data_IF_174533329364
#
_entry.id   IF_174533329364
#
_cell.length_a   1.000
_cell.length_b   1.000
_cell.length_c   1.000
_cell.angle_alpha   90.00
_cell.angle_beta   90.00
_cell.angle_gamma   90.00
#
_symmetry.space_group_name_H-M   'P 1'
#
loop_
_entity.id
_entity.type
_entity.pdbx_description
1 polymer ?
#
# COMPACT_ATOMS: atom_id res chain seq x y z
N UNK A 1 -0.96 -20.96 -3.75
CA UNK A 1 -0.98 -21.07 -2.03
C UNK A 1 0.07 -22.28 -2.04
N UNK A 2 0.70 -22.69 -0.68
CA UNK A 2 1.44 -23.61 -0.29
C UNK A 2 1.64 -23.88 1.20
N UNK A 3 1.45 -24.91 1.48
CA UNK A 3 1.81 -25.16 2.68
C UNK A 3 3.40 -25.66 3.11
N UNK A 4 3.69 -24.74 3.94
CA UNK A 4 4.89 -25.33 4.70
C UNK A 4 4.94 -25.76 6.04
N UNK A 5 5.56 -26.35 6.64
CA UNK A 5 5.90 -27.37 7.78
C UNK A 5 5.20 -26.01 9.10
N UNK A 6 5.63 -24.69 9.05
CA UNK A 6 5.37 -24.14 10.03
C UNK A 6 4.38 -22.86 9.64
N UNK A 7 3.40 -22.86 8.25
CA UNK A 7 2.70 -21.79 8.07
C UNK A 7 2.07 -22.36 6.47
N UNK A 8 0.97 -20.79 5.92
CA UNK A 8 0.62 -20.89 4.47
C UNK A 8 1.48 -19.72 3.91
N UNK A 9 1.73 -19.94 2.74
CA UNK A 9 2.18 -19.08 1.90
C UNK A 9 1.60 -18.59 0.70
N UNK A 10 1.41 -17.61 0.49
CA UNK A 10 0.23 -17.28 -0.52
C UNK A 10 1.15 -16.12 -1.03
N UNK A 11 0.95 -16.35 -2.51
CA UNK A 11 1.37 -15.21 -3.81
C UNK A 11 -0.10 -14.92 -4.73
N UNK A 12 -0.10 -13.52 -5.22
CA UNK A 12 -0.75 -13.07 -5.78
C UNK A 12 0.11 -12.08 -6.80
N UNK A 13 -0.24 -12.05 -8.13
CA UNK A 13 0.19 -11.41 -9.15
C UNK A 13 -0.67 -10.07 -8.89
N UNK A 14 -0.62 -9.13 -8.98
CA UNK A 14 -1.84 -8.20 -9.38
C UNK A 14 -0.97 -7.02 -10.19
N UNK A 15 -1.71 -6.40 -10.87
CA UNK A 15 -1.20 -4.89 -11.37
C UNK A 15 -0.73 -3.61 -10.81
N UNK A 16 0.20 -3.42 -11.22
CA UNK A 16 0.99 -2.58 -10.60
C UNK A 16 0.55 -0.94 -10.89
N UNK A 17 -0.49 -1.08 -12.14
CA UNK A 17 -0.83 0.31 -12.92
C UNK A 17 -2.31 -0.30 -13.06
N UNK A 18 -3.38 0.02 -12.50
CA UNK A 18 -5.06 0.03 -12.90
C UNK A 18 -5.34 1.22 -14.08
N UNK A 19 -6.68 0.78 -14.36
CA UNK A 19 -7.24 2.04 -15.28
C UNK A 19 -8.61 2.12 -14.32
N UNK A 20 -8.50 3.66 -14.57
CA UNK A 20 -9.67 4.27 -13.72
C UNK A 20 -10.79 3.95 -14.66
N UNK A 21 -11.82 3.03 -13.81
CA UNK A 21 -13.24 2.44 -14.66
C UNK A 21 -14.62 3.47 -15.80
N UNK A 22 -14.32 4.89 -14.58
CA UNK A 22 -14.35 5.99 -15.29
C UNK A 22 -14.52 6.80 -16.07
N UNK A 23 -12.71 6.88 -15.43
CA UNK A 23 -12.01 8.26 -16.59
C UNK A 23 -10.68 7.90 -17.55
N UNK A 24 -10.60 5.97 -17.54
CA UNK A 24 -9.84 5.68 -17.80
C UNK A 24 -8.43 6.22 -17.98
N UNK A 25 -8.10 6.52 -16.86
CA UNK A 25 -6.69 7.08 -16.40
C UNK A 25 -5.99 6.17 -16.26
N UNK A 26 -4.67 6.07 -16.28
CA UNK A 26 -3.76 5.29 -15.40
C UNK A 26 -3.25 5.54 -13.92
N UNK A 27 -3.74 4.43 -12.89
CA UNK A 27 -3.71 4.98 -11.83
C UNK A 27 -2.47 4.39 -11.01
N UNK A 28 -2.11 4.63 -9.49
CA UNK A 28 -0.99 3.99 -8.92
C UNK A 28 -1.90 3.41 -7.87
N UNK A 29 -3.03 2.19 -8.15
CA UNK A 29 -3.75 1.95 -7.02
C UNK A 29 -3.04 0.30 -7.09
N UNK A 30 -2.60 0.40 -5.43
CA UNK A 30 -2.14 -1.25 -5.57
C UNK A 30 -1.39 -1.19 -4.19
N UNK A 31 -1.07 -2.07 -3.24
CA UNK A 31 -0.24 -1.79 -1.65
C UNK A 31 1.52 -2.37 -1.76
N UNK A 32 1.99 -1.65 -2.71
CA UNK A 32 3.65 -1.68 -2.90
C UNK A 32 4.17 -1.40 -1.09
N UNK A 33 3.99 -0.20 -1.02
CA UNK A 33 4.35 0.36 0.34
C UNK A 33 4.09 -0.09 1.37
N UNK A 34 3.00 -1.39 1.64
CA UNK A 34 2.27 -2.03 2.68
C UNK A 34 3.54 -3.21 2.72
N UNK A 35 3.64 -3.57 1.97
CA UNK A 35 4.44 -4.76 1.56
C UNK A 35 5.84 -4.73 1.52
N UNK A 36 6.17 -3.63 1.27
CA UNK A 36 8.07 -3.80 0.03
C UNK A 36 8.78 -3.44 2.38
N UNK A 37 9.71 -4.76 2.31
CA UNK A 37 10.83 -4.67 3.57
C UNK A 37 11.19 -3.32 3.60
N UNK A 38 11.99 -2.26 2.59
CA UNK A 38 12.02 -1.15 3.16
C UNK A 38 10.69 0.16 3.54
N UNK A 39 9.91 -0.16 3.49
CA UNK A 39 8.98 0.50 4.22
C UNK A 39 8.56 0.05 5.67
N UNK A 40 9.12 -0.76 6.28
CA UNK A 40 9.52 -1.12 7.49
C UNK A 40 10.95 0.03 8.02
N UNK A 41 10.73 0.28 9.51
CA UNK A 41 11.87 1.29 10.13
C UNK A 41 12.95 0.16 10.65
N UNK A 42 14.02 1.18 9.98
CA UNK A 42 15.59 0.44 9.88
C UNK A 42 15.64 -0.76 11.22
N UNK A 43 15.66 -0.56 12.20
CA UNK A 43 15.39 -1.58 13.33
C UNK A 43 15.00 -2.53 13.15
N UNK A 44 13.58 -2.51 12.54
CA UNK A 44 12.45 -3.61 12.19
C UNK A 44 13.33 -4.58 10.83
N UNK A 45 13.72 -3.80 9.81
CA UNK A 45 14.01 -3.97 8.93
C UNK A 45 14.73 -4.84 9.06
N UNK A 46 16.32 -4.81 9.52
CA UNK A 46 17.64 -5.34 9.87
C UNK A 46 16.76 -6.78 10.88
N UNK A 47 16.08 -6.58 11.91
CA UNK A 47 15.41 -7.95 13.03
C UNK A 47 14.51 -9.01 11.87
N UNK A 48 14.22 -8.32 10.52
CA UNK A 48 13.44 -9.18 9.73
C UNK A 48 14.14 -10.11 8.79
N UNK A 49 16.08 -9.13 8.48
CA UNK A 49 16.89 -9.86 7.79
C UNK A 49 17.60 -10.99 8.12
N UNK A 50 18.15 -10.97 9.35
CA UNK A 50 18.34 -11.30 10.95
C UNK A 50 17.42 -13.27 10.65
N UNK A 51 16.14 -12.94 11.04
CA UNK A 51 15.06 -14.08 11.29
C UNK A 51 14.85 -14.67 9.99
N UNK A 52 14.89 -14.30 8.59
CA UNK A 52 14.19 -14.34 7.33
C UNK A 52 15.06 -14.39 6.48
N UNK A 53 15.30 -15.62 5.51
CA UNK A 53 15.66 -15.48 3.96
C UNK A 53 14.86 -14.55 3.39
N UNK A 54 15.08 -13.78 2.32
CA UNK A 54 14.68 -13.19 1.03
C UNK A 54 13.32 -13.57 0.88
N UNK A 55 13.65 -15.11 0.23
CA UNK A 55 12.30 -16.44 -0.28
C UNK A 55 11.43 -16.72 0.84
N UNK A 56 11.75 -15.73 2.36
CA UNK A 56 10.97 -16.78 3.48
C UNK A 56 10.48 -14.93 4.57
N UNK A 57 10.78 -13.94 3.84
CA UNK A 57 10.94 -12.76 4.09
C UNK A 57 8.92 -12.21 4.05
N UNK A 58 8.30 -12.51 5.40
CA UNK A 58 6.79 -12.09 5.68
C UNK A 58 6.38 -11.09 4.49
N UNK A 59 5.40 -11.08 4.21
CA UNK A 59 4.54 -10.21 3.36
C UNK A 59 5.09 -9.03 2.69
N UNK A 60 6.39 -9.99 2.03
CA UNK A 60 7.59 -8.89 0.24
C UNK A 60 6.98 -8.95 -0.58
N UNK A 61 7.09 -8.17 -1.31
CA UNK A 61 7.10 -7.89 -3.07
C UNK A 61 7.80 -7.88 -3.52
N UNK A 62 7.55 -7.90 -5.37
CA UNK A 62 8.40 -8.35 -6.07
C UNK A 62 8.18 -7.67 -7.46
N UNK A 63 9.15 -7.59 -8.40
CA UNK A 63 8.11 -7.18 -9.66
C UNK A 63 7.18 -8.51 -10.19
N UNK A 64 6.62 -8.12 -11.86
CA UNK A 64 5.59 -8.91 -12.10
C UNK A 64 6.75 -10.36 -12.74
N UNK A 65 8.28 -10.25 -12.80
CA UNK A 65 8.76 -11.22 -13.51
C UNK A 65 9.48 -12.10 -11.91
N UNK A 66 9.23 -11.82 -10.81
CA UNK A 66 10.05 -12.09 -9.69
C UNK A 66 11.70 -11.59 -9.02
N UNK A 67 11.62 -10.43 -9.74
CA UNK A 67 12.56 -10.28 -9.58
C UNK A 67 12.72 -9.02 -8.94
N UNK A 68 13.78 -8.75 -7.60
CA UNK A 68 13.38 -7.97 -6.36
C UNK A 68 13.50 -6.11 -6.37
N UNK A 69 11.95 -5.67 -6.14
CA UNK A 69 11.95 -4.00 -6.16
C UNK A 69 13.20 -3.70 -5.69
N UNK A 70 14.28 -2.57 -6.19
CA UNK A 70 15.29 -1.89 -5.48
C UNK A 70 14.81 -1.10 -4.58
N UNK A 71 15.16 -1.23 -2.91
CA UNK A 71 15.26 0.15 -2.10
C UNK A 71 15.11 1.34 -2.61
N UNK A 72 16.00 1.43 -3.66
CA UNK A 72 16.13 3.29 -3.94
C UNK A 72 14.76 3.30 -5.18
N UNK A 73 13.81 2.36 -5.91
CA UNK A 73 12.57 2.98 -6.85
C UNK A 73 11.33 2.89 -5.42
N UNK A 74 11.75 1.98 -4.00
CA UNK A 74 10.61 2.70 -3.06
C UNK A 74 11.11 3.90 -2.52
N UNK A 75 12.25 4.36 -2.00
CA UNK A 75 12.47 5.66 -1.81
C UNK A 75 11.93 6.83 -2.63
N UNK A 76 12.09 6.47 -3.50
CA UNK A 76 11.28 7.61 -4.74
C UNK A 76 9.67 7.72 -4.85
N UNK A 77 9.41 6.64 -5.01
CA UNK A 77 7.42 6.17 -4.89
C UNK A 77 7.39 6.60 -3.05
N UNK A 78 8.39 6.85 -1.86
CA UNK A 78 8.01 7.55 -0.63
C UNK A 78 8.35 9.19 -1.01
N UNK A 79 9.39 9.65 -1.47
CA UNK A 79 9.25 11.33 -1.74
C UNK A 79 8.06 11.86 -2.84
N UNK A 80 7.56 10.69 -4.02
CA UNK A 80 6.23 11.27 -4.53
C UNK A 80 5.32 11.26 -3.87
N UNK A 81 4.64 10.10 -3.07
CA UNK A 81 3.68 10.38 -2.04
C UNK A 81 4.05 11.63 -0.88
N UNK A 82 4.89 11.65 -0.26
CA UNK A 82 5.51 13.25 0.38
C UNK A 82 4.94 14.14 -0.25
N UNK A 83 5.63 14.68 -1.75
CA UNK A 83 5.33 15.56 -2.46
C UNK A 83 4.17 15.73 -3.14
N UNK A 84 2.97 14.84 -3.48
CA UNK A 84 1.87 14.86 -3.57
C UNK A 84 0.65 15.01 -2.59
N UNK A 85 1.11 14.45 -1.56
CA UNK A 85 0.37 14.69 0.10
C UNK A 85 -0.06 16.25 0.51
N UNK A 86 -1.77 15.73 0.48
CA UNK A 86 -2.30 17.44 1.27
C UNK A 86 -2.78 16.93 2.26
N UNK A 87 -2.06 17.88 3.00
CA UNK A 87 -2.91 17.42 4.73
C UNK A 87 -4.31 18.03 4.95
N UNK A 88 -4.86 17.43 5.50
CA UNK A 88 -6.78 18.15 5.81
C UNK A 88 -6.54 17.80 7.20
N UNK A 89 -6.70 19.30 7.83
CA UNK A 89 -6.86 19.82 9.23
C UNK A 89 -8.05 19.54 9.47
N UNK A 90 -8.82 17.82 10.21
CA UNK A 90 -10.22 18.10 9.90
C UNK A 90 -10.42 19.01 11.43
N UNK A 91 -11.32 19.07 11.44
CA UNK A 91 -12.44 19.68 11.88
C UNK A 91 -13.59 19.11 12.05
N UNK A 92 -14.82 19.10 13.64
CA UNK A 92 -15.67 18.60 13.99
C UNK A 92 -16.81 18.89 12.89
N UNK A 93 -17.65 17.88 12.50
CA UNK A 93 -18.34 18.12 11.64
C UNK A 93 -17.80 18.13 9.99
N UNK A 94 -16.80 18.10 9.59
CA UNK A 94 -16.02 17.69 8.76
C UNK A 94 -16.20 16.68 7.60
N UNK A 95 -16.58 16.29 6.49
CA UNK A 95 -16.86 15.13 5.62
C UNK A 95 -15.85 15.12 4.75
N UNK A 96 -14.91 14.59 4.49
CA UNK A 96 -14.10 14.18 3.45
C UNK A 96 -14.35 12.97 2.47
N UNK A 97 -14.62 12.88 1.03
CA UNK A 97 -15.17 11.92 0.64
C UNK A 97 -13.93 11.76 -0.81
N UNK A 98 -13.30 10.91 -1.38
CA UNK A 98 -12.23 10.53 -1.38
C UNK A 98 -12.63 9.45 -2.57
N UNK A 99 -11.90 9.28 -3.99
CA UNK A 99 -12.46 8.55 -4.71
C UNK A 99 -11.13 7.66 -4.65
N UNK A 100 -11.20 6.23 -4.37
CA UNK A 100 -10.24 5.28 -3.40
C UNK A 100 -9.42 5.13 -4.57
N UNK A 101 -9.76 4.79 -5.65
CA UNK A 101 -8.35 4.79 -6.82
C UNK A 101 -7.70 5.63 -7.50
N UNK A 102 -7.91 6.87 -6.82
CA UNK A 102 -7.64 8.13 -7.30
C UNK A 102 -6.25 8.52 -6.42
N UNK A 103 -6.75 7.87 -4.86
CA UNK A 103 -6.65 8.74 -3.83
C UNK A 103 -5.88 7.73 -3.06
N UNK A 104 -4.36 7.87 -2.76
CA UNK A 104 -3.91 7.17 -1.60
C UNK A 104 -4.31 7.79 -0.50
N UNK A 105 -4.73 7.21 0.65
CA UNK A 105 -4.82 7.65 2.08
C UNK A 105 -4.28 7.59 3.11
N UNK A 106 -3.62 8.05 3.87
CA UNK A 106 -2.66 7.90 5.63
C UNK A 106 -2.85 8.87 6.89
N UNK A 107 -2.46 8.50 7.42
CA UNK A 107 -2.79 9.06 8.57
C UNK A 107 -1.49 9.84 9.75
N UNK A 108 -1.07 10.26 9.98
CA UNK A 108 0.23 11.31 10.32
C UNK A 108 -0.40 10.68 12.04
N UNK A 109 0.78 10.55 13.09
CA UNK A 109 0.88 10.21 14.28
C UNK A 109 -0.20 11.80 14.97
N UNK A 110 -0.61 11.34 15.81
CA UNK A 110 -1.88 12.25 16.45
C UNK A 110 -1.59 12.40 17.98
N UNK A 111 -1.80 12.96 18.90
CA UNK A 111 -1.75 12.87 20.31
C UNK A 111 -3.06 13.09 20.67
N UNK A 112 -3.57 12.33 21.95
CA UNK A 112 -5.09 12.70 22.83
C UNK A 112 -6.16 11.64 22.25
N UNK A 113 -6.84 11.48 23.32
CA UNK A 113 -7.89 10.91 23.66
C UNK A 113 -9.34 10.55 22.78
N UNK A 114 -9.19 12.25 22.36
CA UNK A 114 -10.78 12.96 21.30
C UNK A 114 -10.68 12.34 20.04
N UNK A 115 -9.88 11.81 19.39
CA UNK A 115 -9.76 12.10 17.73
C UNK A 115 -10.89 10.75 17.64
N UNK A 116 -11.88 10.84 16.71
CA UNK A 116 -12.71 9.77 16.56
C UNK A 116 -12.90 10.24 14.99
N UNK A 117 -13.06 9.37 14.36
CA UNK A 117 -13.30 9.82 12.70
C UNK A 117 -14.14 8.28 12.50
N UNK A 118 -15.36 8.60 11.53
CA UNK A 118 -15.86 7.61 11.11
C UNK A 118 -15.86 7.46 9.98
N UNK A 119 -16.20 6.14 9.10
CA UNK A 119 -15.95 5.66 7.66
C UNK A 119 -17.32 5.13 7.15
N UNK A 120 -17.33 5.81 5.83
CA UNK A 120 -19.00 5.00 5.27
C UNK A 120 -18.06 4.17 3.78
N UNK A 121 -18.09 3.19 3.24
CA UNK A 121 -17.82 2.73 1.90
C UNK A 121 -19.28 3.23 0.70
N UNK A 122 -18.34 3.39 0.21
CA UNK A 122 -18.97 3.39 -1.24
C UNK A 122 -19.36 2.31 -1.94
N UNK A 123 -19.65 2.45 -3.47
CA UNK A 123 -19.74 1.46 -4.25
C UNK A 123 -18.75 0.86 -4.30
N UNK A 124 -18.39 -0.92 -4.79
CA UNK A 124 -17.39 -1.17 -5.01
C UNK A 124 -16.91 -1.57 -6.56
N UNK A 125 -15.69 -1.60 -6.41
CA UNK A 125 -15.56 -1.57 -8.38
C UNK A 125 -15.06 -2.99 -8.43
N UNK A 126 -15.21 -3.63 -9.51
CA UNK A 126 -15.05 -4.53 -9.77
C UNK A 126 -13.64 -4.89 -10.61
N UNK A 127 -12.86 -5.76 -9.92
CA UNK A 127 -11.30 -5.83 -10.26
C UNK A 127 -11.64 -6.07 -11.90
N UNK A 128 -12.30 -6.47 -12.71
CA UNK A 128 -12.06 -6.83 -14.27
C UNK A 128 -12.70 -6.15 -14.78
N UNK A 129 -12.84 -4.65 -13.70
CA UNK A 129 -13.09 -3.21 -14.69
C UNK A 129 -12.22 -2.58 -14.57
N UNK A 130 -11.29 -2.92 -14.20
CA UNK A 130 -9.82 -2.26 -14.02
C UNK A 130 -8.38 -2.67 -14.39
N UNK A 131 -8.21 -3.79 -14.64
CA UNK A 131 -7.55 -4.72 -15.31
C UNK A 131 -7.44 -4.56 -17.04
N UNK A 132 -6.37 -4.25 -17.57
CA UNK A 132 -6.60 -4.02 -19.38
C UNK A 132 -5.32 -4.71 -20.09
#
# INVERSE_FOLDING_TARGET
>A
WQWLDNGLRTEQRCPAVATHPKTGEKVFFNQIQLHHVYCLGEEVRESMRELYSEEQMPRNVYFGDGSAIPDAVMARVGELYDQLSVEFPWQQGDILMVDNMLVAHARNAYRGAGRRIAVVMGDMVDQAAVVH
#
